data_IF_222771018497
#
_entry.id   IF_222771018497
#
_cell.length_a   1.000
_cell.length_b   1.000
_cell.length_c   1.000
_cell.angle_alpha   90.00
_cell.angle_beta   90.00
_cell.angle_gamma   90.00
#
_symmetry.space_group_name_H-M   'P 1'
#
loop_
_entity.id
_entity.type
_entity.pdbx_description
1 polymer ?
#
# COMPACT_ATOMS: atom_id res chain seq x y z
N UNK A 1 -0.40 -12.60 33.99
CA UNK A 1 -1.22 -11.56 33.21
C UNK A 1 -0.01 -11.23 31.61
N UNK A 2 -0.58 -11.67 30.60
CA UNK A 2 0.10 -11.10 29.68
C UNK A 2 -0.58 -10.52 28.66
N UNK A 3 0.28 -9.04 28.63
CA UNK A 3 -0.38 -8.08 28.20
C UNK A 3 -0.59 -8.86 26.79
N UNK A 4 -1.56 -8.63 26.22
CA UNK A 4 -1.72 -8.49 24.83
C UNK A 4 -1.82 -7.50 23.90
N UNK A 5 -0.28 -7.03 23.00
CA UNK A 5 -0.44 -6.06 22.32
C UNK A 5 -1.37 -6.48 20.92
N UNK A 6 -2.17 -6.30 20.41
CA UNK A 6 -3.03 -6.05 19.75
C UNK A 6 -2.45 -6.00 18.26
N UNK A 7 -1.22 -6.87 17.54
CA UNK A 7 -0.94 -6.95 16.70
C UNK A 7 -2.27 -6.53 15.54
N UNK A 8 -1.74 -5.06 15.01
CA UNK A 8 -2.33 -5.06 13.97
C UNK A 8 -2.49 -6.31 12.43
N UNK A 9 -3.65 -6.71 12.53
CA UNK A 9 -4.20 -7.57 11.22
C UNK A 9 -4.10 -7.32 9.94
N UNK A 10 -2.74 -6.95 9.18
CA UNK A 10 -2.86 -7.00 8.51
C UNK A 10 -3.12 -7.98 7.00
N UNK A 11 -4.20 -8.27 6.78
CA UNK A 11 -4.75 -9.55 5.93
C UNK A 11 -4.28 -9.21 5.10
N UNK A 12 -4.16 -8.41 3.90
CA UNK A 12 -4.12 -7.99 2.34
C UNK A 12 -3.23 -7.46 1.95
N UNK A 13 -1.92 -7.56 1.76
CA UNK A 13 -1.35 -6.72 1.70
C UNK A 13 -1.44 -6.72 -0.60
N UNK A 14 -2.12 -5.90 -1.31
CA UNK A 14 -2.06 -6.13 -2.92
C UNK A 14 -1.31 -5.74 -3.60
N UNK A 15 -0.70 -6.77 -4.08
CA UNK A 15 0.14 -6.17 -5.18
C UNK A 15 -0.06 -6.72 -6.53
N UNK A 16 -0.91 -5.52 -7.54
CA UNK A 16 -1.28 -5.74 -8.99
C UNK A 16 -2.53 -6.32 -8.61
N UNK A 17 -3.28 -6.41 -7.47
CA UNK A 17 -4.97 -6.68 -7.38
C UNK A 17 -4.28 -8.04 -7.08
N UNK A 18 -3.77 -8.73 -6.99
CA UNK A 18 -3.96 -10.15 -6.23
C UNK A 18 -4.00 -9.88 -4.56
N UNK A 19 -4.55 -11.02 -3.96
CA UNK A 19 -4.37 -11.22 -2.46
C UNK A 19 -3.47 -12.19 -2.34
N UNK A 20 -2.67 -11.40 -1.82
CA UNK A 20 -1.01 -12.18 -1.48
C UNK A 20 -1.35 -13.01 0.17
N UNK A 21 -1.60 -14.27 0.41
CA UNK A 21 -1.35 -14.86 1.63
C UNK A 21 -0.02 -14.20 2.14
N UNK A 22 -0.11 -14.07 3.28
CA UNK A 22 0.84 -14.05 4.44
C UNK A 22 2.37 -15.43 4.12
N UNK A 23 1.78 -16.51 3.71
CA UNK A 23 2.72 -17.24 3.31
C UNK A 23 3.24 -17.51 1.83
N UNK A 24 3.17 -16.09 0.99
CA UNK A 24 3.69 -16.26 -0.50
C UNK A 24 4.19 -14.84 -0.36
N UNK A 25 4.57 -14.39 1.09
CA UNK A 25 5.18 -12.58 1.04
C UNK A 25 6.23 -12.67 1.87
N UNK A 26 7.16 -12.52 1.35
CA UNK A 26 8.77 -12.18 2.77
C UNK A 26 8.58 -10.44 2.74
N UNK A 27 8.61 -10.52 3.80
CA UNK A 27 8.90 -9.02 5.10
C UNK A 27 10.26 -8.45 4.84
N UNK A 28 10.31 -7.29 4.55
CA UNK A 28 11.91 -7.18 4.33
C UNK A 28 12.03 -5.23 4.94
N UNK A 29 13.22 -5.07 5.65
CA UNK A 29 13.31 -4.17 6.38
C UNK A 29 11.89 -3.91 7.55
N UNK A 30 11.42 -5.05 7.82
CA UNK A 30 10.23 -4.90 8.82
C UNK A 30 8.87 -4.32 8.37
N UNK A 31 8.85 -3.96 7.24
CA UNK A 31 7.39 -3.33 6.29
C UNK A 31 7.52 -3.01 4.93
N UNK A 32 8.47 -3.58 4.22
CA UNK A 32 8.28 -4.09 2.93
C UNK A 32 7.80 -5.77 2.61
N UNK A 33 7.10 -5.47 1.90
CA UNK A 33 6.71 -6.72 1.78
C UNK A 33 6.91 -6.99 0.00
N UNK A 34 7.53 -8.47 -0.05
CA UNK A 34 7.98 -8.78 -1.67
C UNK A 34 7.24 -10.37 -1.96
N UNK A 35 6.47 -11.01 -3.02
CA UNK A 35 6.31 -11.71 -3.32
C UNK A 35 7.36 -13.16 -2.79
N UNK A 36 7.12 -13.55 -2.67
CA UNK A 36 8.57 -14.92 -2.51
C UNK A 36 9.37 -15.16 -3.27
N UNK A 37 10.65 -15.47 -3.44
CA UNK A 37 11.52 -15.71 -4.19
C UNK A 37 11.61 -14.59 -5.50
N UNK A 38 10.86 -13.11 -5.54
CA UNK A 38 11.13 -12.21 -6.17
C UNK A 38 11.76 -11.27 -5.67
N UNK A 39 12.28 -11.25 -4.22
CA UNK A 39 13.02 -10.12 -3.91
C UNK A 39 14.30 -10.16 -4.73
N UNK A 40 14.96 -8.78 -5.39
CA UNK A 40 15.45 -8.56 -6.11
C UNK A 40 16.91 -8.85 -5.24
N UNK A 41 18.05 -9.60 -5.14
CA UNK A 41 19.27 -9.96 -4.87
C UNK A 41 20.35 -8.69 -4.73
N UNK A 42 19.75 -7.37 -5.14
CA UNK A 42 20.98 -6.73 -5.70
C UNK A 42 20.30 -5.36 -3.85
N UNK A 43 21.66 -4.83 -3.38
CA UNK A 43 21.40 -4.43 -2.37
C UNK A 43 21.08 -2.77 -2.57
N UNK A 44 20.53 -2.55 -4.00
CA UNK A 44 20.51 -1.05 -4.27
C UNK A 44 18.68 -0.80 -3.86
N UNK A 45 18.54 -0.01 -3.38
CA UNK A 45 17.05 0.67 -2.40
C UNK A 45 16.32 1.23 -3.43
N UNK A 46 16.52 1.14 -4.77
CA UNK A 46 15.85 1.70 -5.68
C UNK A 46 14.35 1.30 -5.89
N UNK A 47 13.51 1.73 -6.04
CA UNK A 47 12.71 1.22 -6.75
C UNK A 47 12.67 0.23 -7.87
N UNK A 48 12.11 -0.76 -8.02
CA UNK A 48 11.68 -1.59 -9.21
C UNK A 48 11.63 -0.66 -10.34
N UNK A 49 12.65 -0.68 -11.50
CA UNK A 49 12.69 0.02 -12.77
C UNK A 49 11.57 0.47 -13.23
N UNK A 50 11.46 1.46 -13.93
CA UNK A 50 10.49 1.87 -15.03
C UNK A 50 9.08 1.47 -14.82
N UNK A 51 9.15 -0.02 -14.98
CA UNK A 51 7.98 -0.99 -15.53
C UNK A 51 6.86 -0.76 -13.88
N UNK A 52 7.39 -0.67 -12.44
CA UNK A 52 6.68 -0.53 -11.50
C UNK A 52 6.28 0.59 -11.10
N UNK A 53 6.87 1.71 -11.95
CA UNK A 53 6.08 3.05 -11.68
C UNK A 53 4.44 3.15 -11.74
N UNK A 54 3.83 3.52 -11.13
CA UNK A 54 2.34 4.23 -11.15
C UNK A 54 2.35 4.96 -12.67
N UNK A 55 1.63 4.43 -13.69
CA UNK A 55 1.28 5.19 -14.58
C UNK A 55 0.83 6.48 -15.02
N UNK A 56 1.57 7.54 -15.09
CA UNK A 56 0.90 8.98 -15.21
C UNK A 56 1.22 10.07 -13.96
N UNK A 57 1.78 8.91 -12.99
CA UNK A 57 1.55 9.20 -11.30
C UNK A 57 0.09 9.43 -10.74
N UNK A 58 -0.62 8.35 -11.38
CA UNK A 58 -2.44 8.39 -10.95
C UNK A 58 -2.13 7.21 -10.03
N UNK A 59 -2.32 6.92 -8.96
CA UNK A 59 -2.71 5.83 -8.17
C UNK A 59 -4.48 5.71 -7.63
N UNK A 60 -4.56 5.21 -8.30
CA UNK A 60 -6.09 4.45 -8.04
C UNK A 60 -6.08 4.09 -6.52
N UNK A 61 -7.12 4.47 -5.82
CA UNK A 61 -7.30 3.79 -4.14
C UNK A 61 -8.48 3.63 -3.71
N UNK A 62 -8.93 2.34 -2.65
CA UNK A 62 -9.88 2.52 -2.08
C UNK A 62 -9.22 2.08 -0.64
N UNK A 63 -9.97 2.79 -0.07
CA UNK A 63 -9.83 2.94 1.63
C UNK A 63 -11.15 2.36 2.15
N UNK A 64 -10.63 1.20 2.84
CA UNK A 64 -11.69 0.36 3.71
C UNK A 64 -12.40 0.00 3.07
N UNK A 65 -12.28 -0.52 2.87
CA UNK A 65 -13.64 -1.83 1.38
C UNK A 65 -14.58 -2.06 3.14
N UNK A 66 -13.94 -2.48 4.15
CA UNK A 66 -14.90 -3.60 5.04
C UNK A 66 -15.52 -2.42 6.21
N UNK A 67 -15.44 -0.67 5.94
CA UNK A 67 -15.54 0.17 7.34
C UNK A 67 -14.82 -0.26 8.81
N UNK A 68 -13.64 -0.77 8.82
CA UNK A 68 -12.61 -1.35 9.74
C UNK A 68 -12.07 0.24 10.29
N UNK A 69 -11.66 1.08 9.51
CA UNK A 69 -10.77 2.02 9.98
C UNK A 69 -12.49 3.24 10.50
N UNK A 70 -12.08 3.82 11.97
CA UNK A 70 -13.12 4.99 12.05
C UNK A 70 -12.69 5.86 11.30
N UNK A 71 -13.16 7.47 11.11
CA UNK A 71 -13.59 8.19 10.51
C UNK A 71 -12.35 9.28 11.03
N UNK A 72 -11.68 8.90 12.33
CA UNK A 72 -10.23 9.62 12.35
C UNK A 72 -8.89 9.23 11.52
N UNK A 73 -9.03 7.77 11.21
CA UNK A 73 -8.06 7.36 10.50
C UNK A 73 -8.27 7.35 9.39
N UNK A 74 -9.56 7.41 8.31
CA UNK A 74 -9.96 7.75 7.28
C UNK A 74 -9.07 9.48 7.09
N UNK A 75 -9.37 10.29 7.94
CA UNK A 75 -8.81 11.68 7.73
C UNK A 75 -7.13 11.53 7.25
N UNK A 76 -6.62 10.79 8.39
CA UNK A 76 -5.44 10.88 8.66
C UNK A 76 -4.65 10.43 7.90
N UNK A 77 -5.11 8.79 6.68
CA UNK A 77 -4.93 8.76 5.76
C UNK A 77 -4.86 9.84 4.30
N UNK A 78 -5.74 10.68 4.29
CA UNK A 78 -6.34 11.22 2.95
C UNK A 78 -5.86 12.62 3.57
N UNK A 79 -5.45 13.07 4.48
CA UNK A 79 -4.67 14.24 4.53
C UNK A 79 -3.10 13.74 4.05
N UNK A 80 -2.79 12.87 4.36
CA UNK A 80 -1.58 12.17 4.19
C UNK A 80 -1.33 12.52 2.39
N UNK A 81 -2.29 11.72 2.01
CA UNK A 81 -2.25 11.95 -0.23
C UNK A 81 -1.90 12.94 -0.19
N UNK A 82 -3.46 14.04 0.40
CA UNK A 82 -2.95 15.54 0.00
C UNK A 82 -1.33 16.32 0.32
N UNK A 83 -1.39 15.97 1.05
CA UNK A 83 0.58 16.59 1.48
C UNK A 83 1.40 16.01 0.57
N UNK A 84 1.37 14.64 0.05
CA UNK A 84 2.26 14.14 -1.12
C UNK A 84 1.48 14.89 -2.92
N UNK A 85 0.55 14.75 -2.56
CA UNK A 85 0.03 15.96 -3.84
C UNK A 85 0.61 16.82 -3.82
N UNK A 86 0.68 17.92 -2.91
CA UNK A 86 1.07 19.19 -2.78
C UNK A 86 2.86 19.50 -3.05
N UNK A 87 3.26 18.01 -2.65
CA UNK A 87 4.45 18.46 -2.43
C UNK A 87 5.27 17.84 -4.12
N UNK A 88 4.69 17.13 -4.09
CA UNK A 88 4.72 16.96 -6.19
C UNK A 88 4.44 17.75 -7.12
N UNK A 89 3.87 19.02 -6.79
CA UNK A 89 2.98 19.93 -7.54
C UNK A 89 2.04 18.92 -8.18
N UNK A 90 1.36 18.28 -7.97
CA UNK A 90 0.19 17.17 -8.28
C UNK A 90 0.77 16.63 -9.79
N UNK A 91 2.05 16.26 -9.72
CA UNK A 91 3.33 15.11 -10.24
C UNK A 91 2.42 13.76 -9.93
N UNK A 92 1.98 13.01 -8.76
CA UNK A 92 1.18 12.30 -7.99
C UNK A 92 -0.23 12.75 -7.86
N UNK A 93 -0.64 11.80 -8.12
CA UNK A 93 -2.80 12.26 -7.91
C UNK A 93 -3.20 10.60 -7.26
N UNK A 94 -3.50 10.65 -5.93
CA UNK A 94 -4.56 9.62 -5.54
C UNK A 94 -6.13 9.88 -6.32
N UNK A 95 -6.39 8.90 -6.45
CA UNK A 95 -7.74 9.12 -7.44
C UNK A 95 -8.68 8.17 -6.60
N UNK A 96 -10.33 8.19 -5.86
CA UNK A 96 -10.61 6.83 -5.75
C UNK A 96 -10.59 6.08 -7.13
N UNK A 97 -10.98 4.91 -6.66
CA UNK A 97 -10.91 3.82 -7.70
C UNK A 97 -12.43 3.49 -7.86
N UNK A 98 -12.59 3.39 -9.40
CA UNK A 98 -13.52 2.78 -9.71
C UNK A 98 -13.47 1.55 -10.64
N UNK A 99 -12.95 0.94 -11.94
CA UNK A 99 -12.49 0.08 -12.25
C UNK A 99 -11.03 -0.43 -13.12
N UNK A 100 -10.00 0.05 -12.23
CA UNK A 100 -8.73 0.50 -12.54
C UNK A 100 -8.25 -1.08 -12.22
N UNK A 101 -7.46 -1.80 -12.85
CA UNK A 101 -6.57 -2.99 -12.40
C UNK A 101 -5.90 -3.08 -11.47
N UNK A 102 -5.37 -2.11 -11.30
CA UNK A 102 -3.99 -2.32 -10.15
C UNK A 102 -4.86 -0.67 -9.06
N UNK A 103 -4.12 -0.71 -8.10
CA UNK A 103 -4.74 -0.28 -6.61
C UNK A 103 -4.20 -0.34 -5.83
N UNK A 104 -4.18 0.43 -4.91
CA UNK A 104 -3.83 0.25 -3.44
C UNK A 104 -5.07 0.11 -2.50
N UNK A 105 -5.42 -1.09 -2.16
CA UNK A 105 -6.33 -0.78 -0.47
C UNK A 105 -5.67 -0.58 0.33
N UNK A 106 -5.74 0.28 1.14
CA UNK A 106 -5.42 0.87 2.54
C UNK A 106 -6.94 -0.09 3.75
N UNK A 107 -6.19 -1.07 4.56
CA UNK A 107 -7.44 -1.80 5.38
C UNK A 107 -6.73 -2.42 6.79
N UNK A 108 -7.53 -2.77 7.87
CA UNK A 108 -7.07 -3.21 8.85
C UNK A 108 -7.32 -4.41 8.79
#
# INVERSE_FOLDING_TARGET
MHHYIPFIKWSHIFLDGAQLDRQDIEIVEGDIAFPKGTMPHTENRNAYGKAAKWANGIIPYQIDRFSTYSAGQINTITASMRKLEQQTNNCIKFVQRTSQPTWIEAFV
#
